data_IF_121572889575
#
_entry.id   IF_121572889575
#
_cell.length_a   1.000
_cell.length_b   1.000
_cell.length_c   1.000
_cell.angle_alpha   90.00
_cell.angle_beta   90.00
_cell.angle_gamma   90.00
#
_symmetry.space_group_name_H-M   'P 1'
#
loop_
_entity.id
_entity.type
_entity.pdbx_description
1 polymer ?
#
# COMPACT_ATOMS: atom_id res chain seq x y z
N UNK A 1 24.75 -19.82 -33.99
CA UNK A 1 23.43 -19.96 -33.43
C UNK A 1 23.62 -19.94 -31.80
N UNK A 2 23.34 -18.87 -31.22
CA UNK A 2 23.55 -18.50 -29.67
C UNK A 2 22.29 -18.61 -29.31
N UNK A 3 22.12 -19.63 -28.09
CA UNK A 3 21.15 -20.08 -27.44
C UNK A 3 20.28 -19.37 -26.70
N UNK A 4 19.08 -19.55 -26.32
CA UNK A 4 17.63 -18.93 -25.88
C UNK A 4 18.05 -18.83 -24.55
N UNK A 5 18.56 -17.56 -24.45
CA UNK A 5 18.33 -16.80 -22.67
C UNK A 5 16.61 -16.96 -22.27
N UNK A 6 16.55 -17.85 -21.89
CA UNK A 6 15.36 -17.89 -20.80
C UNK A 6 15.74 -16.50 -20.33
N UNK A 7 15.19 -15.39 -20.15
CA UNK A 7 14.62 -14.19 -19.41
C UNK A 7 14.23 -14.97 -17.59
N UNK A 8 15.00 -14.93 -16.70
CA UNK A 8 14.50 -15.34 -15.14
C UNK A 8 12.89 -14.65 -15.14
N UNK A 9 12.17 -14.93 -15.45
CA UNK A 9 10.57 -14.40 -14.60
C UNK A 9 11.17 -14.50 -13.64
N UNK A 10 11.50 -13.30 -12.84
CA UNK A 10 11.07 -12.92 -11.31
C UNK A 10 9.48 -13.00 -11.36
N UNK A 11 9.25 -14.10 -10.84
CA UNK A 11 7.86 -14.42 -10.68
C UNK A 11 7.70 -13.67 -8.99
N UNK A 12 6.53 -12.25 -9.54
CA UNK A 12 6.14 -11.37 -8.34
C UNK A 12 5.39 -13.04 -7.74
N UNK A 13 5.67 -13.14 -6.89
CA UNK A 13 5.03 -14.32 -5.79
C UNK A 13 4.45 -13.22 -5.12
N UNK A 14 2.88 -12.88 -5.58
CA UNK A 14 1.70 -12.56 -5.29
C UNK A 14 1.41 -13.31 -3.69
N UNK A 15 2.45 -12.60 -2.58
CA UNK A 15 2.21 -13.63 -1.64
C UNK A 15 0.59 -13.49 -0.70
N UNK A 16 0.45 -14.53 -0.70
CA UNK A 16 -1.02 -14.47 0.20
C UNK A 16 -1.31 -13.47 0.77
N UNK A 17 -2.26 -12.61 0.68
CA UNK A 17 -2.50 -11.39 1.88
C UNK A 17 -3.32 -12.31 2.77
N UNK A 18 -2.53 -12.24 3.87
CA UNK A 18 -2.89 -13.00 4.94
C UNK A 18 -3.59 -11.89 5.67
N UNK A 19 -4.58 -12.20 5.95
CA UNK A 19 -5.73 -11.28 6.77
C UNK A 19 -5.37 -11.93 8.04
N UNK A 20 -4.35 -12.09 8.69
CA UNK A 20 -4.17 -12.05 9.93
C UNK A 20 -3.29 -10.88 10.29
N UNK A 21 -4.14 -9.83 9.72
CA UNK A 21 -4.86 -7.99 10.42
C UNK A 21 -3.28 -8.37 11.97
N UNK A 22 -2.28 -7.96 12.17
CA UNK A 22 -1.54 -7.95 12.75
C UNK A 22 -1.92 -5.99 13.30
N UNK A 23 -2.97 -6.16 13.79
CA UNK A 23 -3.58 -4.54 13.60
C UNK A 23 -3.31 -3.59 14.87
N UNK A 24 -3.76 -2.30 14.21
CA UNK A 24 -3.34 -1.12 15.38
C UNK A 24 -2.13 -0.30 15.47
N UNK A 25 -1.44 -0.83 15.60
CA UNK A 25 0.60 -0.79 15.82
C UNK A 25 1.12 -0.30 14.41
N UNK A 26 0.66 -1.22 13.61
CA UNK A 26 1.74 -1.71 12.45
C UNK A 26 0.95 -0.33 11.51
N UNK A 27 -0.33 -0.10 11.10
CA UNK A 27 -0.99 1.13 9.91
C UNK A 27 -0.31 1.88 10.27
N UNK A 28 0.19 2.70 11.38
CA UNK A 28 0.50 4.21 11.48
C UNK A 28 2.46 3.86 11.09
N UNK A 29 2.69 3.26 11.67
CA UNK A 29 4.08 3.15 10.90
C UNK A 29 4.16 2.93 9.45
N UNK A 30 3.21 2.16 9.01
CA UNK A 30 3.25 1.73 7.43
C UNK A 30 3.10 3.40 6.83
N UNK A 31 2.18 3.76 7.13
CA UNK A 31 2.06 5.50 7.01
C UNK A 31 2.97 6.21 6.96
N UNK A 32 3.66 6.05 7.96
CA UNK A 32 4.64 7.07 7.91
C UNK A 32 5.94 6.47 7.07
N UNK A 33 6.07 5.02 7.05
CA UNK A 33 7.21 4.65 6.11
C UNK A 33 7.04 4.97 4.67
N UNK A 34 5.88 4.84 4.22
CA UNK A 34 5.54 4.82 3.03
C UNK A 34 5.40 6.76 2.35
N UNK A 35 5.23 7.47 3.66
CA UNK A 35 5.16 9.26 3.26
C UNK A 35 6.45 9.78 3.07
N UNK A 36 7.64 9.22 4.18
CA UNK A 36 8.88 9.32 3.99
C UNK A 36 9.45 8.95 2.70
N UNK A 37 8.84 7.61 2.02
CA UNK A 37 9.65 7.25 0.80
C UNK A 37 8.75 7.91 -0.46
N UNK A 38 7.44 8.39 -0.36
CA UNK A 38 6.94 9.09 -1.46
C UNK A 38 7.85 10.92 -1.27
N UNK A 39 8.35 11.44 -0.36
CA UNK A 39 8.65 12.87 -0.43
C UNK A 39 10.14 12.26 -0.49
N UNK A 40 10.91 11.51 -0.56
CA UNK A 40 11.94 10.75 -1.38
C UNK A 40 11.91 10.68 -2.25
N UNK A 41 11.09 9.88 -3.27
CA UNK A 41 11.24 9.86 -4.12
C UNK A 41 10.68 11.36 -5.38
N UNK A 42 10.48 12.42 -4.38
CA UNK A 42 10.31 13.19 -5.50
C UNK A 42 8.71 13.65 -4.87
N UNK A 43 7.40 13.08 -4.11
CA UNK A 43 6.52 13.58 -3.98
C UNK A 43 5.16 13.00 -4.96
N UNK A 44 6.16 11.59 -5.06
CA UNK A 44 5.20 10.91 -5.69
C UNK A 44 3.50 10.27 -4.71
N UNK A 45 2.84 10.40 -5.12
CA UNK A 45 1.08 9.63 -4.47
C UNK A 45 1.62 8.58 -4.42
N UNK A 46 0.60 7.78 -3.43
CA UNK A 46 0.07 6.41 -3.04
C UNK A 46 -0.96 5.99 -2.46
N UNK A 47 -1.21 5.11 -3.35
CA UNK A 47 -3.28 4.51 -2.84
C UNK A 47 -3.27 3.75 -2.39
N UNK A 48 -3.98 3.36 -1.37
CA UNK A 48 -4.04 2.26 -0.24
C UNK A 48 -5.45 1.66 -0.85
N UNK A 49 -5.24 0.69 -1.52
CA UNK A 49 -6.97 0.00 -1.43
C UNK A 49 -7.58 -1.12 -0.56
N UNK A 50 -8.53 -0.31 0.13
CA UNK A 50 -8.89 -1.67 1.05
C UNK A 50 -10.58 -2.05 0.71
N UNK A 51 -10.10 -3.53 1.45
CA UNK A 51 -11.94 -3.68 1.00
C UNK A 51 -12.87 -3.30 1.75
N UNK A 52 -12.52 -2.80 3.13
CA UNK A 52 -13.68 -2.36 4.06
C UNK A 52 -13.94 -0.73 4.07
N UNK A 53 -15.08 -0.54 3.98
CA UNK A 53 -15.14 1.02 4.34
C UNK A 53 -14.62 1.70 5.77
N UNK A 54 -15.28 1.40 6.71
CA UNK A 54 -15.19 1.02 8.02
C UNK A 54 -13.40 1.20 8.43
N UNK A 55 -12.36 0.36 7.87
CA UNK A 55 -11.35 0.49 7.83
C UNK A 55 -10.73 1.40 7.05
N UNK A 56 -11.36 1.98 5.81
CA UNK A 56 -10.61 3.03 5.17
C UNK A 56 -10.97 4.54 5.78
N UNK A 57 -12.52 4.66 6.33
CA UNK A 57 -12.34 5.58 7.10
C UNK A 57 -11.30 5.63 8.62
N UNK A 58 -11.10 4.72 9.17
CA UNK A 58 -9.93 4.91 10.10
C UNK A 58 -8.44 5.39 9.59
N UNK A 59 -8.05 4.15 8.97
CA UNK A 59 -6.73 5.14 7.65
C UNK A 59 -6.79 6.65 7.29
N UNK A 60 -8.02 7.21 6.82
CA UNK A 60 -8.09 8.52 6.67
C UNK A 60 -7.94 9.34 7.56
N UNK A 61 -8.17 9.00 8.90
CA UNK A 61 -8.24 9.93 10.14
C UNK A 61 -7.00 9.89 10.58
N UNK A 62 -6.43 9.11 10.94
CA UNK A 62 -4.65 8.86 10.63
C UNK A 62 -3.98 9.59 9.79
N UNK A 63 -4.02 9.65 8.20
CA UNK A 63 -3.65 10.22 7.33
C UNK A 63 -4.21 11.54 7.49
N UNK A 64 -5.30 12.19 8.21
CA UNK A 64 -5.29 13.35 8.31
C UNK A 64 -4.99 14.21 9.43
N UNK A 65 -4.71 13.19 10.30
CA UNK A 65 -3.88 13.24 12.01
C UNK A 65 -2.52 14.05 11.75
N UNK A 66 -2.12 13.02 10.68
CA UNK A 66 -1.05 13.20 10.33
C UNK A 66 -0.36 14.35 9.62
N UNK A 67 -0.95 14.78 8.91
CA UNK A 67 -0.82 15.40 7.44
C UNK A 67 -0.66 14.87 5.96
N UNK A 68 -0.95 13.80 6.09
CA UNK A 68 0.30 12.89 5.12
C UNK A 68 -1.06 12.74 3.17
N UNK A 69 -2.43 13.64 3.95
CA UNK A 69 -3.56 13.91 2.83
C UNK A 69 -2.67 14.34 1.38
N UNK A 70 -1.57 15.30 1.76
CA UNK A 70 -1.03 15.32 0.17
C UNK A 70 -0.50 14.24 -0.76
N UNK A 71 0.32 13.50 -0.01
CA UNK A 71 1.13 12.41 -1.26
C UNK A 71 -0.15 10.91 -0.55
N UNK A 72 -0.97 10.74 0.40
CA UNK A 72 -1.51 9.08 0.36
C UNK A 72 -2.90 9.28 0.16
N UNK A 73 -3.43 8.55 -0.36
CA UNK A 73 -4.88 8.19 -0.28
C UNK A 73 -5.41 7.21 -0.07
N UNK A 74 -6.71 7.02 0.42
CA UNK A 74 -7.51 5.51 0.56
C UNK A 74 -8.44 5.56 -0.42
N UNK A 75 -8.67 4.44 -1.08
CA UNK A 75 -9.50 4.28 -2.08
C UNK A 75 -10.28 2.35 -1.60
N UNK A 76 -11.63 2.73 -1.59
CA UNK A 76 -12.48 1.58 -1.23
C UNK A 76 -12.36 0.48 -2.62
N UNK A 77 -11.91 -0.43 -3.03
CA UNK A 77 -11.89 -1.54 -3.47
C UNK A 77 -13.29 -2.50 -3.44
N UNK A 78 -14.44 -2.48 -3.29
CA UNK A 78 -14.94 -3.61 -3.05
C UNK A 78 -14.03 -5.21 -3.09
N UNK A 79 -14.27 -6.02 -2.76
CA UNK A 79 -13.81 -7.38 -3.23
C UNK A 79 -14.64 -7.75 -4.49
N UNK A 80 -13.82 -8.42 -5.53
CA UNK A 80 -14.96 -9.16 -6.46
C UNK A 80 -15.51 -10.08 -6.42
N UNK A 81 -16.40 -9.92 -6.90
CA UNK A 81 -17.98 -11.05 -6.34
C UNK A 81 -17.30 -12.11 -7.01
#
# INVERSE_FOLDING_TARGET
MIDGQAVPTQRRRQGPFNPTFGLAQSIPSQLDRQYEAAVAAGGIPVEWRVAEPRVAAAIEAIIEQRGYGDLINVVVVPPAS
#
